data_IF_100955366209
#
_entry.id   IF_100955366209
#
_cell.length_a   1.000
_cell.length_b   1.000
_cell.length_c   1.000
_cell.angle_alpha   90.00
_cell.angle_beta   90.00
_cell.angle_gamma   90.00
#
_symmetry.space_group_name_H-M   'P 1'
#
loop_
_entity.id
_entity.type
_entity.pdbx_description
1 polymer ?
#
# COMPACT_ATOMS: atom_id res chain seq x y z
N UNK A 1 -23.12 2.87 58.48
CA UNK A 1 -22.09 2.04 58.39
C UNK A 1 -22.46 1.72 57.08
N UNK A 2 -21.82 2.69 55.88
CA UNK A 2 -22.23 3.11 54.24
C UNK A 2 -21.27 2.74 54.12
N UNK A 3 -21.75 1.21 53.47
CA UNK A 3 -21.25 0.56 52.44
C UNK A 3 -21.40 1.37 51.11
N UNK A 4 -20.16 1.78 51.00
CA UNK A 4 -19.41 2.15 49.24
C UNK A 4 -19.38 1.60 48.30
N UNK A 5 -20.74 1.41 47.18
CA UNK A 5 -20.57 0.68 46.23
C UNK A 5 -19.60 1.23 45.20
N UNK A 6 -18.11 0.56 45.01
CA UNK A 6 -17.54 0.77 44.23
C UNK A 6 -17.68 0.36 42.65
N UNK A 7 -18.99 0.96 42.24
CA UNK A 7 -19.19 0.80 40.69
C UNK A 7 -17.67 0.48 39.94
N UNK A 8 -17.62 -0.82 39.45
CA UNK A 8 -16.83 -1.23 38.32
C UNK A 8 -16.87 -0.09 37.30
N UNK A 9 -16.59 0.98 37.20
CA UNK A 9 -16.41 1.61 35.80
C UNK A 9 -15.91 0.46 34.52
N UNK A 10 -16.74 0.01 33.94
CA UNK A 10 -16.57 -0.74 33.25
C UNK A 10 -15.91 0.55 31.96
N UNK A 11 -14.39 0.13 32.27
CA UNK A 11 -13.76 1.31 30.89
C UNK A 11 -14.27 0.50 29.63
N UNK A 12 -15.18 1.62 28.83
CA UNK A 12 -15.73 1.45 27.73
C UNK A 12 -14.32 1.86 26.89
N UNK A 13 -13.66 0.37 26.20
CA UNK A 13 -12.91 0.74 24.89
C UNK A 13 -12.99 1.14 24.17
N UNK A 14 -12.51 1.96 23.15
CA UNK A 14 -12.60 2.25 22.01
C UNK A 14 -12.60 0.95 20.98
N UNK A 15 -13.86 0.98 20.16
CA UNK A 15 -13.94 -0.40 19.10
C UNK A 15 -12.81 0.19 17.77
N UNK A 16 -12.32 -0.31 17.15
CA UNK A 16 -11.31 -0.38 16.13
C UNK A 16 -11.95 -1.01 15.11
N UNK A 17 -12.57 -0.97 13.96
CA UNK A 17 -12.20 -1.86 13.33
C UNK A 17 -11.15 -1.90 12.05
N UNK A 18 -10.86 -2.58 11.65
CA UNK A 18 -9.77 -2.95 10.44
C UNK A 18 -10.22 -3.10 9.48
N UNK A 19 -10.19 -2.79 8.38
CA UNK A 19 -10.64 -3.72 6.64
C UNK A 19 -9.32 -3.40 5.81
N UNK A 20 -8.75 -4.71 5.87
CA UNK A 20 -7.61 -4.44 5.04
C UNK A 20 -7.97 -5.53 3.94
N UNK A 21 -7.58 -5.03 2.98
CA UNK A 21 -8.20 -5.10 1.12
C UNK A 21 -7.97 -6.35 0.80
N UNK A 22 -6.61 -7.20 1.06
CA UNK A 22 -5.97 -8.22 0.95
C UNK A 22 -4.88 -8.55 1.89
N UNK A 23 -4.15 -10.28 1.34
CA UNK A 23 -3.21 -10.36 2.42
C UNK A 23 -2.21 -10.57 1.63
N UNK A 24 -0.92 -9.23 1.60
CA UNK A 24 0.50 -9.41 1.22
C UNK A 24 1.15 -8.45 2.22
N UNK A 25 2.65 -8.60 2.19
CA UNK A 25 3.49 -8.21 2.92
C UNK A 25 3.79 -6.36 3.29
N UNK A 26 3.66 -6.01 2.35
CA UNK A 26 3.15 -4.47 2.52
C UNK A 26 1.93 -3.85 3.23
N UNK A 27 0.69 -4.36 2.97
CA UNK A 27 -0.65 -4.47 3.64
C UNK A 27 -0.73 -4.78 4.94
N UNK A 28 0.13 -6.34 4.83
CA UNK A 28 0.33 -6.45 6.73
C UNK A 28 1.63 -5.51 7.40
N UNK A 29 2.22 -5.03 6.72
CA UNK A 29 3.21 -4.09 7.42
C UNK A 29 2.40 -2.97 8.00
N UNK A 30 1.27 -2.46 7.13
CA UNK A 30 0.85 -0.91 7.09
C UNK A 30 0.03 -1.71 8.48
N UNK A 31 -0.58 -2.28 8.43
CA UNK A 31 -1.38 -2.91 9.85
C UNK A 31 -0.46 -3.07 11.16
N UNK A 32 0.37 -3.76 10.82
CA UNK A 32 1.49 -3.80 11.94
C UNK A 32 1.94 -2.72 12.58
N UNK A 33 2.73 -1.66 11.73
CA UNK A 33 2.87 -0.33 11.54
C UNK A 33 1.68 0.62 12.37
N UNK A 34 0.37 0.40 11.66
CA UNK A 34 -0.60 1.17 12.72
C UNK A 34 -1.22 0.78 13.94
N UNK A 35 -0.85 -0.29 14.28
CA UNK A 35 -0.98 -0.85 15.84
C UNK A 35 0.29 -0.22 16.56
N UNK A 36 1.58 -0.10 16.12
CA UNK A 36 3.05 -0.10 16.46
C UNK A 36 2.87 2.11 16.94
N UNK A 37 2.40 2.53 15.50
CA UNK A 37 1.94 4.12 16.19
C UNK A 37 0.90 4.39 17.18
N UNK A 38 -0.27 3.56 17.26
CA UNK A 38 -0.74 3.77 18.61
C UNK A 38 -0.52 3.23 19.66
N UNK A 39 1.10 2.16 19.66
CA UNK A 39 1.24 2.47 21.04
C UNK A 39 2.62 3.27 21.68
N UNK A 40 2.79 3.86 19.95
CA UNK A 40 4.02 4.76 20.61
C UNK A 40 3.20 6.18 20.71
N UNK A 41 1.81 6.32 20.55
CA UNK A 41 1.17 7.43 21.10
C UNK A 41 0.64 7.10 22.97
N UNK A 42 1.47 5.86 23.52
CA UNK A 42 0.23 5.52 24.62
C UNK A 42 -0.89 4.93 24.97
N UNK A 43 -1.26 4.27 23.65
CA UNK A 43 -2.50 3.97 23.41
C UNK A 43 -2.06 2.17 23.51
N UNK A 44 -2.97 1.20 24.77
CA UNK A 44 -2.80 -0.09 24.54
C UNK A 44 -3.55 -1.12 24.17
N UNK A 45 -3.33 -1.80 23.45
CA UNK A 45 -4.99 -2.71 23.03
C UNK A 45 -5.26 -3.39 23.76
N UNK A 46 -6.38 -4.27 24.59
CA UNK A 46 -6.82 -4.83 25.71
C UNK A 46 -6.84 -3.60 26.58
N UNK A 47 -6.63 -2.84 26.52
CA UNK A 47 -6.74 -1.78 27.27
C UNK A 47 -7.66 -0.31 27.34
N UNK A 48 -7.42 0.54 26.30
CA UNK A 48 -7.53 1.60 25.81
C UNK A 48 -8.29 1.42 25.13
N UNK A 49 -8.18 0.28 23.98
CA UNK A 49 -9.07 0.11 22.27
C UNK A 49 -9.04 -1.82 22.16
N UNK A 50 -9.92 -2.31 21.69
CA UNK A 50 -9.95 -3.63 20.67
C UNK A 50 -10.08 -3.44 19.80
N UNK A 51 -9.62 -4.44 18.88
CA UNK A 51 -9.71 -4.44 17.28
C UNK A 51 -10.10 -5.37 16.83
N UNK A 52 -11.09 -4.77 15.53
CA UNK A 52 -11.76 -6.13 14.62
C UNK A 52 -11.06 -6.20 13.66
N UNK A 53 -10.19 -7.26 13.27
CA UNK A 53 -9.30 -7.24 12.30
C UNK A 53 -10.17 -8.48 10.77
N UNK A 54 -10.90 -7.89 9.30
CA UNK A 54 -10.90 -8.00 8.98
C UNK A 54 -10.22 -8.33 7.46
N UNK A 55 -9.86 -9.41 6.55
CA UNK A 55 -9.57 -9.38 5.38
C UNK A 55 -10.77 -9.21 4.08
N UNK A 56 -10.67 -8.71 3.48
CA UNK A 56 -11.22 -8.41 2.06
C UNK A 56 -11.55 -9.51 1.31
N UNK A 57 -9.90 -10.51 0.97
CA UNK A 57 -9.63 -11.38 -0.04
C UNK A 57 -9.53 -10.63 -1.36
N UNK A 58 -9.61 -9.23 -1.79
CA UNK A 58 -9.47 -8.85 -3.05
C UNK A 58 -10.41 -8.76 -3.47
N UNK A 59 -11.44 -8.64 -2.78
CA UNK A 59 -13.14 -9.11 -3.27
C UNK A 59 -13.93 -7.58 -2.49
N UNK A 60 -14.04 -6.72 -3.72
CA UNK A 60 -15.06 -5.47 -3.35
C UNK A 60 -16.64 -5.65 -2.62
N UNK A 61 -16.75 -6.97 -2.90
CA UNK A 61 -18.28 -7.40 -2.25
C UNK A 61 -17.78 -7.21 -1.05
N UNK A 62 -16.54 -7.98 -0.07
CA UNK A 62 -16.25 -8.39 1.22
C UNK A 62 -15.94 -7.41 2.01
N UNK A 63 -15.23 -6.26 1.23
CA UNK A 63 -14.56 -5.35 1.64
C UNK A 63 -16.07 -4.10 2.59
N UNK A 64 -17.20 -4.47 1.36
CA UNK A 64 -18.33 -3.47 1.37
C UNK A 64 -19.02 -4.29 2.68
N UNK A 65 -19.24 -5.65 2.69
CA UNK A 65 -19.89 -5.78 3.74
C UNK A 65 -18.80 -5.93 5.18
N UNK A 66 -17.75 -5.61 4.93
CA UNK A 66 -16.82 -5.57 6.39
C UNK A 66 -17.17 -4.09 6.69
N UNK A 67 -17.11 -2.79 6.08
CA UNK A 67 -17.65 -1.54 6.61
C UNK A 67 -18.87 -1.67 7.12
N UNK A 68 -19.80 -2.28 6.29
CA UNK A 68 -21.60 -2.25 6.89
C UNK A 68 -21.33 -3.03 8.38
N UNK A 69 -20.55 -4.32 8.48
CA UNK A 69 -20.48 -4.43 9.79
C UNK A 69 -19.74 -3.88 11.13
N UNK A 70 -18.34 -3.08 10.83
CA UNK A 70 -18.00 -2.63 11.59
C UNK A 70 -19.24 -1.20 12.23
N UNK A 71 -19.69 -0.65 10.93
CA UNK A 71 -20.92 0.45 11.23
C UNK A 71 -21.91 -0.33 12.15
N UNK A 72 -22.55 -1.08 11.60
CA UNK A 72 -23.62 -1.99 12.56
C UNK A 72 -23.17 -2.48 13.68
N UNK A 73 -22.21 -2.22 14.30
CA UNK A 73 -21.36 -2.83 15.38
C UNK A 73 -21.34 -1.70 16.46
N UNK A 74 -21.66 -0.31 15.71
CA UNK A 74 -20.86 0.74 16.31
C UNK A 74 -19.31 1.35 16.51
N UNK A 75 -18.73 0.41 15.41
CA UNK A 75 -17.17 0.76 15.66
C UNK A 75 -16.43 2.50 16.20
N UNK A 76 -16.20 2.56 17.16
CA UNK A 76 -15.74 4.05 17.20
C UNK A 76 -14.64 4.78 16.37
N UNK A 77 -13.82 3.70 15.42
CA UNK A 77 -13.02 3.94 14.59
C UNK A 77 -12.92 3.03 13.60
N UNK A 78 -13.37 3.13 12.26
CA UNK A 78 -12.49 2.93 11.44
C UNK A 78 -11.19 2.65 10.38
N UNK A 79 -10.55 1.74 10.19
CA UNK A 79 -9.21 1.73 9.32
C UNK A 79 -9.54 1.07 8.17
N UNK A 80 -9.02 1.81 6.79
CA UNK A 80 -9.36 1.25 5.61
C UNK A 80 -7.85 0.99 5.27
N UNK A 81 -7.07 -0.02 4.81
CA UNK A 81 -6.13 -0.13 4.42
C UNK A 81 -6.06 -0.85 2.73
N UNK A 82 -5.42 0.35 2.01
CA UNK A 82 -5.79 0.31 1.05
C UNK A 82 -6.79 0.32 0.20
N UNK A 83 -7.11 0.88 -1.29
CA UNK A 83 -8.13 2.29 -1.52
C UNK A 83 -9.49 1.97 -1.78
N UNK A 84 -9.85 0.28 -1.90
CA UNK A 84 -11.03 -0.01 -1.86
C UNK A 84 -11.79 -0.42 -0.42
N UNK A 85 -10.46 -0.81 0.51
CA UNK A 85 -11.49 -0.93 1.33
C UNK A 85 -11.45 0.52 2.05
N UNK A 86 -11.13 1.34 2.25
CA UNK A 86 -10.89 2.47 2.80
C UNK A 86 -12.26 3.26 2.44
N UNK A 87 -12.56 3.15 0.76
CA UNK A 87 -13.94 3.93 0.01
C UNK A 87 -15.00 2.79 0.61
N UNK A 88 -14.91 1.74 1.35
CA UNK A 88 -15.97 0.84 1.75
C UNK A 88 -16.11 1.20 2.79
N UNK A 89 -15.29 1.26 3.82
CA UNK A 89 -15.25 2.16 5.47
C UNK A 89 -16.03 3.15 5.19
N UNK A 90 -15.75 3.98 4.45
CA UNK A 90 -15.87 5.59 4.62
C UNK A 90 -17.62 5.84 4.12
N UNK A 91 -18.12 4.42 2.75
CA UNK A 91 -19.42 4.80 2.35
C UNK A 91 -20.09 4.67 3.35
N UNK A 92 -19.58 3.12 4.33
CA UNK A 92 -20.28 2.64 5.61
C UNK A 92 -20.44 3.30 6.70
N UNK A 93 -19.02 4.66 6.85
CA UNK A 93 -19.51 5.65 7.91
C UNK A 93 -20.46 6.68 8.08
N UNK A 94 -20.85 6.87 7.03
CA UNK A 94 -21.25 7.78 6.36
C UNK A 94 -22.84 8.44 7.57
N UNK A 95 -23.53 7.14 7.46
CA UNK A 95 -24.92 7.40 8.12
C UNK A 95 -24.85 7.61 9.81
N UNK A 96 -23.41 6.96 10.09
CA UNK A 96 -23.23 7.42 11.42
C UNK A 96 -22.03 8.54 12.44
N UNK A 97 -21.60 8.72 11.18
CA UNK A 97 -20.50 9.77 11.17
C UNK A 97 -19.43 9.31 12.00
N UNK A 98 -19.05 8.18 11.37
CA UNK A 98 -17.94 7.13 12.16
C UNK A 98 -16.95 7.70 11.89
N UNK A 99 -15.65 7.82 12.21
CA UNK A 99 -14.44 8.68 11.91
C UNK A 99 -13.74 7.51 10.96
N UNK A 100 -13.11 8.21 9.95
CA UNK A 100 -12.18 6.76 9.20
C UNK A 100 -10.94 7.27 9.24
N UNK A 101 -10.34 6.63 9.03
CA UNK A 101 -8.38 6.60 8.57
C UNK A 101 -8.50 5.60 8.05
N UNK A 102 -7.44 6.34 6.76
CA UNK A 102 -7.03 5.24 5.74
C UNK A 102 -5.49 5.21 5.77
N UNK A 103 -5.05 4.19 5.03
CA UNK A 103 -3.43 4.02 5.12
C UNK A 103 -3.61 3.77 3.69
N UNK A 104 -2.55 3.27 2.67
CA UNK A 104 -1.73 3.21 1.55
C UNK A 104 -2.60 2.96 0.37
N UNK A 105 -2.65 4.51 0.58
CA UNK A 105 -3.95 5.35 -0.57
C UNK A 105 -3.22 6.31 -1.73
N UNK A 106 -2.80 5.81 -2.74
CA UNK A 106 -2.22 6.39 -3.46
C UNK A 106 -2.50 7.99 -3.81
N UNK A 107 -3.87 8.15 -4.43
CA UNK A 107 -4.61 9.20 -4.32
C UNK A 107 -6.20 9.25 -3.72
N UNK A 108 -5.95 9.97 -2.95
CA UNK A 108 -6.77 10.62 -1.83
C UNK A 108 -8.21 11.13 -2.40
N UNK A 109 -7.27 12.15 -3.29
CA UNK A 109 -8.46 13.33 -4.40
C UNK A 109 -9.46 12.49 -5.19
N UNK A 110 -8.57 11.42 -6.12
CA UNK A 110 -9.04 10.87 -7.14
C UNK A 110 -9.91 9.38 -6.62
N UNK A 111 -9.81 9.03 -5.50
CA UNK A 111 -10.36 8.28 -4.73
C UNK A 111 -11.72 8.80 -3.79
N UNK A 112 -12.05 10.20 -3.84
CA UNK A 112 -12.98 11.35 -3.21
C UNK A 112 -13.35 10.51 -1.50
N UNK A 113 -11.46 10.39 -1.09
CA UNK A 113 -10.93 10.27 0.08
C UNK A 113 -10.53 11.20 0.67
N UNK A 114 -10.69 12.82 0.24
CA UNK A 114 -10.02 13.89 0.78
C UNK A 114 -10.56 14.82 1.72
N UNK A 115 -12.23 14.24 2.03
CA UNK A 115 -13.47 15.40 2.44
C UNK A 115 -14.17 14.67 3.30
N UNK A 116 -14.46 14.99 4.40
CA UNK A 116 -15.32 14.72 5.12
C UNK A 116 -15.37 14.00 6.70
N UNK A 117 -15.98 13.07 7.39
CA UNK A 117 -14.98 12.65 8.21
C UNK A 117 -13.86 11.76 8.25
N UNK A 118 -12.85 11.56 7.47
CA UNK A 118 -11.89 10.76 7.05
C UNK A 118 -10.25 11.46 6.74
N UNK A 119 -9.61 11.08 7.01
CA UNK A 119 -8.40 11.06 6.64
C UNK A 119 -7.21 10.34 7.33
N UNK A 120 -5.88 10.24 6.99
CA UNK A 120 -5.05 9.04 6.54
C UNK A 120 -3.45 9.42 6.38
N UNK A 121 -3.04 8.27 5.80
CA UNK A 121 -1.96 8.40 4.70
C UNK A 121 -1.63 8.20 3.41
N UNK A 122 -0.79 8.53 2.33
CA UNK A 122 -1.08 8.51 0.91
C UNK A 122 0.15 7.91 1.01
N UNK A 123 0.22 6.94 -0.25
CA UNK A 123 1.40 5.95 -0.46
C UNK A 123 1.83 6.37 -2.42
N UNK A 124 1.57 7.93 -2.33
CA UNK A 124 1.64 8.00 -4.07
C UNK A 124 3.04 7.74 -4.10
N UNK A 125 3.25 7.03 -5.81
CA UNK A 125 4.59 6.33 -5.68
C UNK A 125 5.80 7.64 -6.28
N UNK A 126 6.75 7.60 -5.96
CA UNK A 126 8.22 8.26 -6.75
C UNK A 126 8.17 7.63 -8.24
N UNK A 127 7.23 7.61 -8.99
CA UNK A 127 7.75 7.42 -10.10
C UNK A 127 8.73 7.77 -11.42
N UNK A 128 8.73 9.06 -11.20
CA UNK A 128 10.43 9.71 -11.27
C UNK A 128 11.12 8.86 -11.51
N UNK A 129 11.21 8.59 -9.66
CA UNK A 129 12.62 8.25 -9.30
C UNK A 129 12.62 6.78 -9.25
N UNK A 130 11.93 5.66 -9.76
CA UNK A 130 11.32 4.57 -10.34
C UNK A 130 12.23 4.95 -11.68
N UNK A 131 11.90 5.65 -12.88
CA UNK A 131 12.44 5.65 -13.87
C UNK A 131 13.68 6.01 -14.00
N UNK A 132 14.08 6.70 -12.86
CA UNK A 132 15.53 7.06 -13.11
C UNK A 132 16.26 5.96 -12.30
N UNK A 133 15.46 5.27 -11.67
CA UNK A 133 16.35 3.93 -11.18
C UNK A 133 16.81 2.76 -12.01
N UNK A 134 15.67 2.50 -13.00
CA UNK A 134 15.25 2.06 -13.91
C UNK A 134 16.01 2.46 -15.07
N UNK A 135 16.45 3.43 -15.39
CA UNK A 135 17.30 4.09 -16.82
C UNK A 135 19.03 4.00 -16.01
N UNK A 136 19.09 3.55 -14.85
CA UNK A 136 20.31 3.81 -14.16
C UNK A 136 21.08 1.97 -14.67
N UNK A 137 20.09 1.05 -13.57
CA UNK A 137 20.68 -0.30 -13.78
C UNK A 137 20.18 -0.81 -15.52
N UNK A 138 19.73 -0.65 -16.19
CA UNK A 138 19.24 -0.47 -17.93
C UNK A 138 19.45 0.61 -19.18
N UNK A 139 20.68 1.11 -18.82
CA UNK A 139 20.99 2.20 -19.63
C UNK A 139 20.02 2.18 -21.25
N UNK A 140 20.63 0.89 -21.55
CA UNK A 140 20.29 0.51 -23.09
C UNK A 140 18.25 -0.14 -23.16
N UNK A 141 17.25 -0.27 -22.19
CA UNK A 141 16.21 -0.68 -21.95
C UNK A 141 15.26 0.84 -22.66
N UNK A 142 14.38 0.13 -23.48
CA UNK A 142 13.23 0.87 -24.21
C UNK A 142 12.28 0.71 -23.78
N UNK A 143 11.28 -0.37 -23.81
CA UNK A 143 10.04 -0.53 -23.29
C UNK A 143 9.93 -1.26 -21.24
N UNK A 144 9.02 -0.45 -20.78
CA UNK A 144 8.24 -1.33 -19.62
C UNK A 144 7.39 -1.84 -19.52
N UNK A 145 7.27 -2.95 -19.33
CA UNK A 145 5.46 -3.84 -19.17
C UNK A 145 4.99 -3.80 -17.60
N UNK A 146 3.98 -3.04 -17.66
CA UNK A 146 3.00 -2.78 -16.52
C UNK A 146 2.19 -3.73 -16.74
N UNK A 147 1.72 -4.33 -15.46
CA UNK A 147 0.74 -5.10 -15.32
C UNK A 147 -0.62 -4.48 -14.33
N UNK A 148 -1.72 -4.35 -14.44
CA UNK A 148 -2.17 -4.01 -13.59
C UNK A 148 -4.01 -3.90 -13.60
N UNK A 149 -4.25 -3.98 -12.45
CA UNK A 149 -5.52 -4.16 -12.28
C UNK A 149 -6.95 -2.77 -12.45
N UNK A 150 -7.51 -3.21 -13.47
CA UNK A 150 -8.64 -2.23 -14.30
C UNK A 150 -9.80 -1.77 -12.77
N UNK A 151 -9.47 -2.32 -12.10
CA UNK A 151 -10.94 -2.10 -11.06
C UNK A 151 -9.86 -1.20 -9.69
N UNK A 152 -8.72 -0.93 -9.67
CA UNK A 152 -7.74 -0.56 -8.63
C UNK A 152 -7.85 1.01 -8.92
N UNK A 153 -8.27 2.16 -8.42
CA UNK A 153 -8.28 3.62 -8.42
C UNK A 153 -6.60 3.74 -8.44
N UNK A 154 -6.12 3.33 -7.94
CA UNK A 154 -4.32 3.64 -7.25
C UNK A 154 -3.52 3.01 -8.62
N UNK A 155 -3.87 1.93 -8.92
CA UNK A 155 -2.82 1.33 -10.28
C UNK A 155 -3.37 2.23 -11.56
N UNK A 156 -4.61 2.27 -11.79
CA UNK A 156 -5.25 3.49 -13.14
C UNK A 156 -4.29 4.59 -13.10
N UNK A 157 -4.65 5.70 -12.04
CA UNK A 157 -3.61 6.66 -11.52
C UNK A 157 -2.17 6.92 -11.75
N UNK A 158 -1.85 5.61 -11.60
CA UNK A 158 -0.32 5.09 -11.68
C UNK A 158 0.24 4.89 -12.58
N UNK A 159 -0.84 4.04 -13.57
CA UNK A 159 -0.34 4.26 -14.84
C UNK A 159 -0.07 5.63 -15.64
N UNK A 160 -1.06 6.23 -15.12
CA UNK A 160 -1.62 7.96 -15.75
C UNK A 160 0.03 8.67 -16.01
N UNK A 161 0.35 8.39 -14.59
CA UNK A 161 1.73 8.86 -14.44
C UNK A 161 2.93 8.51 -14.95
N UNK A 162 3.05 7.17 -15.00
CA UNK A 162 4.24 6.39 -15.96
C UNK A 162 3.98 6.93 -17.20
N UNK A 163 2.91 6.75 -18.14
CA UNK A 163 2.46 7.14 -19.77
C UNK A 163 2.84 8.78 -19.21
N UNK A 164 2.64 9.76 -18.55
CA UNK A 164 3.28 10.98 -19.02
C UNK A 164 4.54 11.39 -18.78
N UNK A 165 5.40 10.56 -17.73
CA UNK A 165 6.40 10.77 -17.53
C UNK A 165 7.26 9.84 -18.42
N UNK A 166 7.23 8.93 -18.57
CA UNK A 166 8.17 7.54 -19.67
C UNK A 166 8.79 7.87 -20.66
N UNK A 167 8.16 9.16 -21.22
CA UNK A 167 8.99 9.36 -22.44
C UNK A 167 10.56 10.47 -22.13
N UNK A 168 10.10 11.39 -21.16
CA UNK A 168 11.22 11.85 -20.46
C UNK A 168 12.36 11.35 -20.11
N UNK A 169 11.79 10.42 -19.74
CA UNK A 169 12.93 9.20 -19.68
C UNK A 169 13.65 8.40 -20.60
N UNK A 170 12.78 8.28 -22.18
CA UNK A 170 13.34 7.39 -23.04
C UNK A 170 12.57 6.25 -23.10
N UNK A 171 11.55 6.24 -22.02
CA UNK A 171 10.84 4.93 -22.51
C UNK A 171 9.28 4.76 -22.91
N UNK A 172 9.20 3.75 -23.63
CA UNK A 172 7.80 3.40 -23.83
C UNK A 172 7.41 2.34 -22.84
N UNK A 173 5.59 2.79 -22.23
CA UNK A 173 4.85 2.12 -21.35
C UNK A 173 4.01 0.56 -22.58
N UNK A 174 4.70 -0.30 -22.22
CA UNK A 174 3.38 -1.21 -22.71
C UNK A 174 2.87 -1.78 -21.61
N UNK A 175 1.17 -1.29 -21.51
CA UNK A 175 0.46 -1.95 -19.96
C UNK A 175 -0.54 -2.79 -20.53
N UNK A 176 -0.63 -4.20 -19.12
CA UNK A 176 -1.52 -5.01 -19.66
C UNK A 176 -2.84 -4.96 -18.41
N UNK A 177 -3.85 -4.42 -18.75
CA UNK A 177 -5.10 -4.48 -17.50
C UNK A 177 -5.65 -5.75 -17.21
N UNK A 178 -5.66 -6.16 -16.11
CA UNK A 178 -6.61 -7.31 -15.89
C UNK A 178 -7.48 -7.30 -15.21
N UNK A 179 -8.61 -8.54 -14.63
CA UNK A 179 -9.79 -7.95 -13.91
C UNK A 179 -9.87 -8.69 -12.94
N UNK A 180 -8.65 -9.94 -12.64
CA UNK A 180 -8.84 -10.44 -11.37
C UNK A 180 -7.22 -10.71 -11.26
N UNK A 181 -6.92 -11.67 -9.80
CA UNK A 181 -5.50 -12.36 -9.65
C UNK A 181 -5.37 -13.28 -10.35
N UNK A 182 -6.02 -13.72 -11.28
CA UNK A 182 -5.87 -15.44 -12.00
C UNK A 182 -5.43 -14.84 -13.55
N UNK A 183 -6.03 -13.62 -13.86
CA UNK A 183 -5.43 -13.18 -14.93
C UNK A 183 -4.11 -12.99 -14.72
N UNK A 184 -3.34 -12.71 -13.86
CA UNK A 184 -2.00 -11.73 -14.21
C UNK A 184 -0.49 -12.52 -14.83
N UNK A 185 -0.40 -13.49 -14.57
CA UNK A 185 0.63 -14.49 -15.12
C UNK A 185 0.05 -14.58 -16.36
N UNK A 186 -0.83 -14.75 -16.91
CA UNK A 186 -1.42 -14.45 -18.37
C UNK A 186 -0.66 -13.49 -19.22
N UNK A 187 -1.00 -12.40 -18.56
CA UNK A 187 -0.94 -10.57 -18.84
C UNK A 187 0.81 -10.84 -19.03
N UNK A 188 1.44 -11.08 -17.77
CA UNK A 188 3.21 -11.43 -17.93
C UNK A 188 3.27 -11.83 -18.82
N UNK A 189 2.68 -13.15 -19.46
CA UNK A 189 3.45 -14.09 -20.70
C UNK A 189 2.99 -12.90 -22.13
N UNK A 190 1.88 -12.25 -22.15
CA UNK A 190 1.85 -11.32 -23.52
C UNK A 190 2.58 -10.45 -23.17
N UNK A 191 3.62 -9.74 -21.79
CA UNK A 191 4.20 -8.56 -22.27
C UNK A 191 5.43 -8.93 -22.77
N UNK A 192 5.99 -10.44 -22.08
CA UNK A 192 7.14 -11.17 -22.37
C UNK A 192 7.10 -11.39 -24.19
N UNK A 193 5.99 -12.12 -24.50
CA UNK A 193 5.98 -11.86 -25.91
C UNK A 193 5.63 -10.42 -26.74
N UNK A 194 6.01 -9.48 -26.17
CA UNK A 194 5.87 -8.31 -26.75
C UNK A 194 6.90 -7.89 -26.83
N UNK A 195 7.95 -8.53 -25.96
CA UNK A 195 9.70 -8.36 -25.89
C UNK A 195 9.92 -7.12 -25.02
N UNK A 196 9.15 -6.67 -23.99
CA UNK A 196 9.47 -5.64 -23.45
C UNK A 196 11.24 -5.57 -22.26
N UNK A 197 12.03 -4.95 -22.42
CA UNK A 197 12.90 -5.07 -21.58
C UNK A 197 13.39 -5.20 -19.84
N UNK A 198 12.21 -4.66 -19.25
CA UNK A 198 11.68 -4.86 -18.07
C UNK A 198 10.20 -4.88 -17.51
N UNK A 199 10.01 -5.40 -16.27
CA UNK A 199 8.65 -5.02 -15.88
C UNK A 199 8.75 -4.18 -14.64
N UNK A 200 7.79 -3.08 -14.23
CA UNK A 200 7.59 -2.63 -13.36
C UNK A 200 6.66 -2.57 -12.53
N UNK A 201 6.58 -2.65 -11.58
CA UNK A 201 4.98 -3.28 -10.84
C UNK A 201 4.75 -1.98 -9.97
N UNK A 202 3.37 -2.03 -9.52
CA UNK A 202 2.46 -0.92 -8.75
C UNK A 202 2.77 -1.26 -7.56
N UNK A 203 1.78 -0.30 -6.88
CA UNK A 203 1.54 -1.00 -5.54
C UNK A 203 -0.56 -1.61 -5.47
N UNK A 204 -0.12 -2.00 -6.82
CA UNK A 204 -1.52 -2.94 -6.83
C UNK A 204 -1.58 -4.55 -6.60
N UNK A 205 -2.50 -5.02 -5.59
CA UNK A 205 -2.82 -5.28 -4.74
C UNK A 205 -3.18 -6.73 -5.51
N UNK A 206 -3.73 -6.59 -6.62
CA UNK A 206 -3.96 -8.34 -7.32
C UNK A 206 -2.70 -8.63 -8.02
N UNK A 207 -1.97 -8.08 -8.31
CA UNK A 207 -0.44 -8.39 -8.94
C UNK A 207 0.84 -8.29 -7.60
N UNK A 208 1.01 -7.56 -6.65
CA UNK A 208 1.76 -8.36 -5.52
C UNK A 208 1.43 -9.12 -5.17
N UNK A 209 -0.23 -9.82 -4.57
CA UNK A 209 -0.74 -10.95 -4.20
C UNK A 209 0.07 -12.52 -5.22
N UNK A 210 0.32 -12.05 -6.14
CA UNK A 210 1.12 -13.20 -6.98
C UNK A 210 2.26 -12.49 -7.46
N UNK A 211 3.41 -11.54 -6.66
CA UNK A 211 4.73 -11.17 -7.70
C UNK A 211 5.67 -12.87 -7.51
N UNK A 212 5.55 -13.63 -6.24
CA UNK A 212 6.25 -15.36 -6.75
C UNK A 212 6.00 -16.07 -8.20
N UNK A 213 5.10 -15.70 -8.54
CA UNK A 213 4.76 -16.48 -9.48
C UNK A 213 5.01 -15.23 -10.94
N UNK A 214 5.16 -14.15 -10.64
CA UNK A 214 5.60 -12.95 -12.16
C UNK A 214 7.16 -13.47 -11.93
N UNK A 215 8.15 -13.36 -10.80
CA UNK A 215 8.67 -13.65 -10.81
C UNK A 215 9.75 -14.83 -11.16
N UNK A 216 9.32 -16.31 -10.78
CA UNK A 216 9.47 -17.05 -11.80
C UNK A 216 9.21 -16.81 -13.14
N UNK A 217 8.20 -16.60 -13.66
CA UNK A 217 8.44 -16.24 -15.33
C UNK A 217 9.34 -15.52 -15.79
N UNK A 218 9.31 -14.47 -14.85
CA UNK A 218 10.52 -13.92 -15.21
C UNK A 218 11.95 -13.74 -15.50
N UNK A 219 12.42 -14.60 -14.27
CA UNK A 219 13.65 -15.06 -14.34
C UNK A 219 13.87 -15.99 -15.39
N UNK A 220 12.89 -16.89 -15.65
CA UNK A 220 12.97 -17.79 -16.87
C UNK A 220 12.92 -17.00 -18.21
N UNK A 221 12.93 -15.87 -18.22
CA UNK A 221 12.96 -15.40 -19.55
C UNK A 221 14.25 -14.44 -19.58
N UNK A 222 14.57 -14.28 -18.46
CA UNK A 222 15.69 -13.20 -18.01
C UNK A 222 15.25 -11.83 -18.17
N UNK A 223 14.34 -11.47 -17.60
CA UNK A 223 13.47 -10.11 -17.88
C UNK A 223 13.35 -9.59 -16.66
N UNK A 224 14.25 -8.61 -16.36
CA UNK A 224 13.82 -7.88 -14.58
C UNK A 224 12.97 -7.45 -13.94
N UNK A 225 12.38 -7.38 -12.78
CA UNK A 225 11.08 -6.70 -12.47
C UNK A 225 11.33 -6.00 -11.28
N UNK A 226 11.44 -4.30 -11.37
CA UNK A 226 11.16 -3.14 -10.34
C UNK A 226 10.19 -3.52 -9.19
N UNK A 227 10.14 -3.19 -8.18
CA UNK A 227 9.39 -2.97 -7.28
C UNK A 227 9.08 -1.95 -6.74
N UNK A 228 7.93 -1.27 -6.36
CA UNK A 228 7.86 -0.18 -5.71
C UNK A 228 7.77 0.25 -4.60
N UNK A 229 8.16 -0.48 -3.62
CA UNK A 229 8.21 -0.64 -2.34
C UNK A 229 9.28 -1.81 -1.66
N UNK A 230 9.36 -1.92 -0.42
CA UNK A 230 11.08 -2.45 -0.06
C UNK A 230 10.26 -4.00 -0.28
N UNK A 231 9.55 -4.49 0.44
CA UNK A 231 9.05 -5.61 0.23
C UNK A 231 8.82 -6.95 -1.11
N UNK A 232 8.29 -6.13 -1.78
CA UNK A 232 8.53 -6.40 -3.75
C UNK A 232 10.11 -6.66 -3.65
N UNK A 233 11.25 -5.98 -3.39
CA UNK A 233 12.55 -6.04 -3.51
C UNK A 233 13.13 -6.46 -2.95
N UNK A 234 12.96 -7.19 -1.70
CA UNK A 234 13.26 -8.19 -0.86
C UNK A 234 12.42 -9.94 -0.93
N UNK A 235 11.14 -9.75 -1.90
CA UNK A 235 11.13 -10.88 -2.73
C UNK A 235 11.37 -11.61 -3.96
N UNK A 236 12.40 -10.38 -4.26
CA UNK A 236 13.70 -10.83 -5.66
C UNK A 236 13.42 -9.60 -6.50
N UNK A 237 12.82 -8.70 -6.60
CA UNK A 237 12.33 -7.44 -7.44
C UNK A 237 13.98 -6.89 -7.59
N UNK A 238 14.78 -6.66 -8.82
CA UNK A 238 15.96 -5.68 -8.52
C UNK A 238 16.65 -4.58 -7.94
N UNK A 239 15.50 -4.12 -8.03
CA UNK A 239 15.59 -3.21 -7.17
C UNK A 239 14.26 -1.99 -7.20
N UNK A 240 13.98 -1.07 -6.74
CA UNK A 240 12.80 -0.28 -6.43
C UNK A 240 13.10 1.15 -5.79
N UNK A 241 12.23 2.39 -5.99
CA UNK A 241 12.05 3.47 -5.59
C UNK A 241 10.70 3.03 -4.77
N UNK A 242 10.46 3.65 -3.43
CA UNK A 242 9.86 3.36 -2.87
C UNK A 242 9.23 3.50 -1.26
N UNK A 243 8.02 3.14 -0.55
CA UNK A 243 7.99 3.67 0.46
C UNK A 243 8.15 2.26 1.30
N UNK A 244 8.56 2.50 2.90
CA UNK A 244 8.60 1.92 3.97
C UNK A 244 6.79 1.44 4.51
N UNK A 245 6.50 0.42 4.26
CA UNK A 245 5.10 0.22 4.75
C UNK A 245 4.92 0.39 6.06
N UNK A 246 5.95 -0.06 7.47
CA UNK A 246 5.61 -0.68 8.74
C UNK A 246 5.96 1.25 8.56
N UNK A 247 6.66 2.14 8.33
CA UNK A 247 6.27 3.42 8.46
C UNK A 247 5.40 4.17 8.51
N UNK A 248 4.98 3.89 6.83
CA UNK A 248 3.36 4.76 6.63
C UNK A 248 2.51 4.05 7.64
N UNK A 249 2.24 3.21 8.31
CA UNK A 249 1.53 2.67 9.34
C UNK A 249 1.67 3.12 10.66
N UNK A 250 2.83 3.64 11.04
CA UNK A 250 2.96 4.19 12.03
C UNK A 250 2.62 5.52 12.35
N UNK A 251 2.88 6.26 11.09
CA UNK A 251 2.52 7.55 10.95
C UNK A 251 0.95 7.37 11.25
N UNK A 252 0.23 6.89 10.19
CA UNK A 252 -1.23 6.29 10.38
C UNK A 252 -1.51 6.63 11.65
N UNK A 253 -1.41 5.25 12.43
CA UNK A 253 -1.72 5.18 14.12
C UNK A 253 -1.48 6.49 14.74
N UNK A 254 -0.44 6.88 14.44
CA UNK A 254 -0.16 8.65 15.12
C UNK A 254 -1.43 9.35 15.07
N UNK A 255 -2.21 9.80 13.74
CA UNK A 255 -2.93 10.16 13.27
C UNK A 255 -4.21 9.66 13.82
N UNK A 256 -4.11 8.45 14.18
CA UNK A 256 -5.60 7.71 14.31
C UNK A 256 -5.59 8.33 15.66
N UNK A 257 -4.37 8.19 17.10
CA UNK A 257 -4.21 8.15 18.08
C UNK A 257 -4.84 9.83 18.75
N UNK A 258 -4.60 10.89 17.71
CA UNK A 258 -5.19 12.15 18.16
C UNK A 258 -6.79 11.87 17.77
N UNK A 259 -7.40 11.56 16.47
CA UNK A 259 -8.60 11.48 16.85
C UNK A 259 -9.34 10.17 17.90
N UNK A 260 -9.00 8.97 18.17
CA UNK A 260 -9.29 8.31 19.52
C UNK A 260 -9.50 9.28 20.84
N UNK A 261 -8.35 10.15 20.87
CA UNK A 261 -8.18 10.92 22.63
C UNK A 261 -8.91 12.29 22.19
N UNK A 262 -9.55 12.47 20.98
CA UNK A 262 -10.39 13.57 20.87
C UNK A 262 -9.45 15.07 20.65
N UNK A 263 -8.19 14.50 20.11
CA UNK A 263 -7.16 15.91 20.01
C UNK A 263 -7.51 16.40 18.88
N UNK A 264 -7.96 15.92 17.79
CA UNK A 264 -8.70 16.18 16.67
C UNK A 264 -9.62 15.79 16.30
N UNK A 265 -10.32 16.48 15.38
CA UNK A 265 -11.62 15.18 14.56
C UNK A 265 -10.62 14.90 13.08
N UNK A 266 -11.24 13.96 12.57
CA UNK A 266 -10.27 13.81 11.12
C UNK A 266 -10.17 14.83 9.69
N UNK A 267 -11.44 15.44 10.00
CA UNK A 267 -12.11 17.07 9.22
C UNK A 267 -10.83 18.00 9.42
N UNK A 268 -10.43 17.78 10.54
CA UNK A 268 -9.34 18.63 10.73
C UNK A 268 -8.07 18.64 10.16
N UNK A 269 -7.82 17.85 10.70
CA UNK A 269 -6.34 16.74 9.68
C UNK A 269 -6.71 16.50 8.39
N UNK A 270 -5.75 17.15 7.66
CA UNK A 270 -5.11 16.83 6.30
C UNK A 270 -4.49 15.70 6.49
N UNK A 271 -4.85 14.63 5.25
CA UNK A 271 -4.25 13.67 5.02
C UNK A 271 -2.32 13.89 4.68
N UNK A 272 -1.67 12.75 4.91
CA UNK A 272 -0.45 13.27 4.76
C UNK A 272 0.23 12.47 4.08
N UNK A 273 1.24 12.82 3.07
CA UNK A 273 2.33 12.08 1.88
C UNK A 273 2.92 11.97 2.55
N UNK A 274 3.92 10.34 2.50
CA UNK A 274 5.34 10.09 2.63
C UNK A 274 5.86 10.99 1.99
N UNK A 275 6.94 12.09 1.80
CA UNK A 275 7.77 12.90 1.20
C UNK A 275 9.31 11.81 0.78
N UNK A 276 9.59 11.41 2.14
CA UNK A 276 10.53 10.51 1.99
C UNK A 276 10.68 9.29 1.12
N UNK A 277 11.08 9.10 0.29
CA UNK A 277 11.29 7.52 -0.52
C UNK A 277 13.11 6.92 -0.70
N UNK A 278 12.53 5.89 -0.19
CA UNK A 278 14.15 5.19 0.02
C UNK A 278 14.39 4.53 -1.40
N UNK A 279 15.52 4.58 -1.99
CA UNK A 279 16.02 3.20 -2.82
C UNK A 279 16.14 2.59 -2.07
N UNK A 280 16.22 1.11 -2.75
CA UNK A 280 16.13 -0.27 -2.28
C UNK A 280 16.96 -0.76 -4.07
N UNK A 281 17.84 -1.99 -3.44
CA UNK A 281 18.38 -3.29 -4.21
C UNK A 281 18.32 -4.61 -3.71
N UNK A 282 18.28 -4.99 -4.74
CA UNK A 282 18.66 -7.07 -4.51
C UNK A 282 19.83 -7.20 -5.06
N UNK A 283 20.98 -7.01 -4.54
CA UNK A 283 22.24 -7.14 -5.72
C UNK A 283 22.51 -8.69 -5.96
N UNK A 284 21.74 -9.71 -5.35
CA UNK A 284 21.72 -11.08 -5.66
C UNK A 284 20.91 -11.02 -7.16
N UNK A 285 19.40 -10.99 -6.94
CA UNK A 285 18.63 -10.54 -8.16
C UNK A 285 19.45 -10.02 -9.40
N UNK A 286 20.11 -8.90 -9.02
CA UNK A 286 20.62 -8.04 -10.46
C UNK A 286 21.91 -8.49 -10.56
N UNK A 287 22.47 -9.08 -9.88
CA UNK A 287 23.55 -10.25 -10.41
C UNK A 287 23.37 -11.69 -11.29
N UNK A 288 22.67 -12.10 -10.84
CA UNK A 288 21.67 -13.60 -11.71
C UNK A 288 21.09 -12.91 -12.77
N UNK A 289 20.76 -11.63 -13.07
CA UNK A 289 20.42 -11.35 -14.54
C UNK A 289 21.26 -10.38 -15.40
N UNK A 290 22.80 -10.37 -14.83
CA UNK A 290 23.75 -10.02 -14.92
C UNK A 290 23.93 -8.36 -14.94
N UNK A 291 22.78 -7.63 -14.33
CA UNK A 291 22.45 -6.15 -14.21
C UNK A 291 23.48 -5.98 -13.55
N UNK A 292 24.58 -4.73 -13.62
CA UNK A 292 25.72 -4.14 -12.71
C UNK A 292 25.03 -3.15 -11.92
N UNK A 293 24.89 -2.85 -10.57
CA UNK A 293 24.30 -1.52 -9.85
C UNK A 293 25.55 -0.80 -9.97
N UNK A 294 25.31 0.83 -10.16
CA UNK A 294 26.13 1.84 -10.56
C UNK A 294 26.96 2.13 -9.18
N UNK A 295 27.64 2.88 -9.08
CA UNK A 295 28.62 3.04 -7.51
C UNK A 295 27.73 3.77 -6.88
N UNK A 296 27.32 4.89 -7.16
CA UNK A 296 26.48 5.66 -6.97
C UNK A 296 24.86 5.18 -6.34
N UNK A 297 24.67 4.16 -7.12
CA UNK A 297 23.34 4.04 -6.81
C UNK A 297 23.42 2.93 -5.46
N UNK A 298 24.62 2.07 -5.17
CA UNK A 298 25.39 1.17 -4.20
C UNK A 298 25.36 1.92 -2.93
N UNK A 299 25.96 3.12 -3.16
CA UNK A 299 26.13 3.74 -2.07
C UNK A 299 24.94 4.76 -0.97
N UNK A 300 24.08 4.94 -2.27
CA UNK A 300 22.62 5.88 -1.97
C UNK A 300 21.45 4.64 -1.26
N UNK A 301 21.37 3.48 -2.26
CA UNK A 301 20.12 2.48 -1.87
C UNK A 301 20.72 1.61 -0.28
N UNK A 302 19.48 1.29 -0.23
CA UNK A 302 19.15 -0.20 1.13
C UNK A 302 19.19 -1.42 0.59
N UNK A 303 20.83 -2.12 1.00
CA UNK A 303 20.86 -3.58 0.29
C UNK A 303 19.22 -4.27 0.78
N UNK A 304 18.86 -4.75 0.05
CA UNK A 304 17.88 -5.86 0.48
C UNK A 304 18.18 -7.34 0.21
N UNK A 305 19.11 -7.94 -0.67
CA UNK A 305 19.15 -9.54 -0.50
C UNK A 305 19.69 -10.05 0.99
N UNK A 306 19.41 -11.14 1.23
CA UNK A 306 19.45 -12.03 2.40
C UNK A 306 21.07 -12.69 2.48
#
# INVERSE_FOLDING_TARGET
MSASLVGSEMCIRDRIGISQYGQHGSLDNCREGFLQGLEQAGLVEGTDFEVDYQNANFDDNQATQIGQMFSAEDADLMVGIATNSAIACFNAAEDKDIPVIFTAITDPVGAHLDAGNITGTSDALPVEGQLQLIRALQPDADTIGIVYTTSEANSVYSISVYEELATDYGFTIDAVGVTSQAEVTQAVDTLLSHGVDCLSNLTDNNVVGVLGAILEKTDEAGIPVYGSEVEQVKLGCVGGAGLDYIQLGIQTGLMAAKVLTGEAACEDLPYETIENYGLYINSDAAAELGITIPDDIAQEAQECAE
#
